data_IF_281993330314
#
_entry.id   IF_281993330314
#
_cell.length_a   1.000
_cell.length_b   1.000
_cell.length_c   1.000
_cell.angle_alpha   90.00
_cell.angle_beta   90.00
_cell.angle_gamma   90.00
#
_symmetry.space_group_name_H-M   'P 1'
#
loop_
_entity.id
_entity.type
_entity.pdbx_description
1 polymer ?
#
# COMPACT_ATOMS: atom_id res chain seq x y z
N UNK A 1 -4.06 3.10 -24.42
CA UNK A 1 -3.52 2.52 -23.71
C UNK A 1 -2.37 2.73 -22.53
N UNK A 2 -2.74 2.22 -21.51
CA UNK A 2 -2.01 3.04 -20.23
C UNK A 2 -0.93 1.86 -20.57
N UNK A 3 0.54 2.69 -20.26
CA UNK A 3 1.74 1.93 -20.00
C UNK A 3 1.95 1.38 -19.23
N UNK A 4 2.35 -0.24 -18.65
CA UNK A 4 2.24 -0.79 -17.34
C UNK A 4 3.50 -0.03 -16.85
N UNK A 5 3.44 -0.05 -15.89
CA UNK A 5 5.12 0.72 -15.54
C UNK A 5 6.07 -0.63 -14.95
N UNK A 6 7.18 -0.22 -14.77
CA UNK A 6 8.53 -0.98 -14.84
C UNK A 6 8.44 -1.46 -13.26
N UNK A 7 8.47 -2.91 -12.63
CA UNK A 7 8.60 -3.56 -11.28
C UNK A 7 9.41 -2.75 -10.42
N UNK A 8 10.60 -2.00 -11.31
CA UNK A 8 11.52 -1.54 -10.42
C UNK A 8 10.69 -0.35 -9.58
N UNK A 9 10.40 0.50 -10.52
CA UNK A 9 9.50 1.84 -10.32
C UNK A 9 8.39 1.66 -8.92
N UNK A 10 8.03 0.79 -8.89
CA UNK A 10 6.79 -0.08 -8.07
C UNK A 10 7.25 -0.75 -6.72
N UNK A 11 9.03 -1.41 -6.91
CA UNK A 11 9.26 -1.69 -5.71
C UNK A 11 9.97 -0.46 -4.88
N UNK A 12 10.39 0.26 -5.50
CA UNK A 12 10.91 1.75 -5.06
C UNK A 12 9.42 2.70 -4.09
N UNK A 13 8.69 2.74 -4.87
CA UNK A 13 7.63 3.52 -4.21
C UNK A 13 7.35 2.48 -3.23
N UNK A 14 6.85 1.28 -3.20
CA UNK A 14 6.28 0.24 -2.79
C UNK A 14 7.32 0.64 -0.91
N UNK A 15 8.66 0.68 -1.30
CA UNK A 15 9.27 1.10 -0.24
C UNK A 15 8.97 1.65 0.43
N UNK A 16 9.64 3.15 -0.48
CA UNK A 16 8.84 4.30 0.81
C UNK A 16 7.82 4.38 1.17
N UNK A 17 6.71 3.87 0.55
CA UNK A 17 5.79 3.84 1.60
C UNK A 17 5.81 3.11 2.63
N UNK A 18 6.03 1.96 2.98
CA UNK A 18 6.27 1.06 4.00
C UNK A 18 7.29 1.62 5.06
N UNK A 19 7.98 2.41 4.07
CA UNK A 19 8.86 3.35 5.80
C UNK A 19 8.31 4.47 5.80
N UNK A 20 7.70 5.02 5.25
CA UNK A 20 6.94 6.06 5.60
C UNK A 20 5.71 5.41 6.86
N UNK A 21 4.70 4.61 6.62
CA UNK A 21 3.83 4.65 7.72
C UNK A 21 4.80 3.45 8.44
N UNK A 22 5.85 3.17 8.75
CA UNK A 22 6.70 3.00 9.89
C UNK A 22 7.00 4.16 10.84
N UNK A 23 7.52 4.99 9.89
CA UNK A 23 8.22 6.41 10.25
C UNK A 23 6.67 7.60 11.09
N UNK A 24 5.88 7.76 10.36
CA UNK A 24 4.92 8.50 10.79
C UNK A 24 3.28 7.96 11.97
N UNK A 25 3.76 6.80 11.61
CA UNK A 25 2.88 5.53 13.09
C UNK A 25 3.15 6.57 14.36
N UNK A 26 4.28 6.51 14.75
CA UNK A 26 4.09 7.13 15.99
C UNK A 26 4.35 9.24 16.17
N UNK A 27 3.63 9.56 15.08
CA UNK A 27 3.50 11.51 14.89
C UNK A 27 2.36 11.42 15.12
N UNK A 28 1.75 12.21 15.51
CA UNK A 28 0.43 12.75 15.81
C UNK A 28 -0.60 13.35 14.63
N UNK A 29 0.25 12.86 13.95
CA UNK A 29 0.04 13.64 12.23
C UNK A 29 -0.43 12.30 11.46
N UNK A 30 -0.26 11.29 11.45
CA UNK A 30 -1.23 10.47 10.67
C UNK A 30 -2.03 9.64 11.65
N UNK A 31 -3.05 10.34 12.13
CA UNK A 31 -3.83 10.14 13.18
C UNK A 31 -5.10 9.71 12.25
N UNK A 32 -5.42 9.78 11.10
CA UNK A 32 -6.50 9.24 9.78
C UNK A 32 -5.52 8.25 9.26
N UNK A 33 -6.07 6.88 8.77
CA UNK A 33 -5.33 5.81 8.42
C UNK A 33 -5.05 6.18 7.42
N UNK A 34 -3.90 5.63 6.58
CA UNK A 34 -3.06 6.00 5.93
C UNK A 34 -3.79 5.43 4.89
N UNK A 35 -4.82 6.00 3.22
CA UNK A 35 -4.75 5.23 2.42
C UNK A 35 -4.34 5.57 0.93
N UNK A 36 -4.51 5.41 0.04
CA UNK A 36 -4.32 5.42 -1.37
C UNK A 36 -4.78 7.25 -1.89
N UNK A 37 -5.86 7.41 -1.34
CA UNK A 37 -6.39 8.64 -1.73
C UNK A 37 -5.38 10.18 -1.42
N UNK A 38 -4.39 9.97 0.00
CA UNK A 38 -3.62 10.99 0.56
C UNK A 38 -2.05 10.80 -0.22
N UNK A 39 -1.90 9.59 -1.24
CA UNK A 39 -0.54 9.37 -1.64
C UNK A 39 -0.65 10.58 -3.09
N UNK A 40 0.37 11.52 -2.86
CA UNK A 40 0.42 12.10 -4.57
C UNK A 40 1.84 11.95 -5.10
N UNK A 41 1.79 12.26 -6.19
CA UNK A 41 3.14 11.98 -7.04
C UNK A 41 3.19 13.56 -7.75
N UNK A 42 4.36 13.95 -7.43
CA UNK A 42 4.77 15.65 -8.56
C UNK A 42 4.49 15.54 -9.90
N UNK A 43 4.06 15.98 -10.54
CA UNK A 43 4.23 16.43 -11.89
C UNK A 43 5.52 16.84 -11.91
N UNK A 44 6.40 16.31 -12.94
CA UNK A 44 7.62 16.54 -13.86
C UNK A 44 7.36 17.42 -15.08
N UNK A 45 8.04 18.55 -14.43
CA UNK A 45 8.05 19.87 -15.94
C UNK A 45 9.15 19.30 -16.99
N UNK A 46 10.48 17.84 -16.78
CA UNK A 46 11.05 17.53 -17.38
C UNK A 46 10.39 16.76 -18.49
N UNK A 47 9.34 16.27 -18.20
CA UNK A 47 8.48 15.36 -19.13
C UNK A 47 7.47 16.01 -20.12
N UNK A 48 8.04 17.37 -20.73
CA UNK A 48 7.58 18.15 -21.43
C UNK A 48 6.81 17.77 -22.95
N UNK A 49 6.84 16.36 -23.04
CA UNK A 49 6.44 15.34 -24.30
C UNK A 49 5.43 14.29 -24.02
N UNK A 50 5.36 14.19 -22.90
CA UNK A 50 4.71 12.98 -22.88
C UNK A 50 4.19 13.31 -21.15
N UNK A 51 3.12 13.47 -20.88
CA UNK A 51 2.84 14.13 -19.58
C UNK A 51 2.41 12.12 -18.58
N UNK A 52 3.50 12.45 -17.83
CA UNK A 52 3.85 11.18 -17.37
C UNK A 52 4.07 11.80 -15.70
N UNK A 53 3.83 10.92 -14.91
CA UNK A 53 3.92 11.21 -13.35
C UNK A 53 5.33 10.43 -13.06
N UNK A 54 6.06 11.01 -12.13
CA UNK A 54 7.65 10.47 -11.79
C UNK A 54 7.46 9.84 -10.19
N UNK A 55 6.83 8.56 -10.42
CA UNK A 55 7.19 7.56 -9.11
C UNK A 55 8.69 7.96 -8.39
N UNK A 56 9.77 8.31 -8.72
CA UNK A 56 10.35 8.60 -7.93
C UNK A 56 10.77 9.73 -6.67
N UNK A 57 9.67 10.37 -7.07
CA UNK A 57 9.64 11.56 -5.27
C UNK A 57 8.22 11.57 -5.40
N UNK A 58 7.50 10.69 -4.65
CA UNK A 58 6.17 10.50 -3.68
C UNK A 58 6.55 11.13 -2.78
N UNK A 59 5.10 12.10 -2.72
CA UNK A 59 5.01 12.75 -1.44
C UNK A 59 3.59 12.17 -0.67
N UNK A 60 3.25 12.15 0.80
CA UNK A 60 2.24 11.60 1.62
C UNK A 60 1.58 13.23 1.90
N UNK A 61 0.52 13.70 1.66
CA UNK A 61 -0.78 14.68 1.85
C UNK A 61 -1.32 14.65 2.95
N UNK A 62 -0.62 14.99 4.32
CA UNK A 62 -1.20 14.92 5.73
C UNK A 62 -1.98 16.28 5.62
N UNK A 63 -3.29 16.15 5.89
CA UNK A 63 -4.41 17.09 5.98
C UNK A 63 -4.18 17.18 7.79
N UNK A 64 -3.39 18.43 8.00
CA UNK A 64 -3.37 18.97 9.55
C UNK A 64 -4.69 19.49 9.84
N UNK A 65 -5.83 19.14 10.30
CA UNK A 65 -6.90 19.42 10.72
C UNK A 65 -6.56 20.49 11.59
N UNK A 66 -6.96 22.01 11.01
CA UNK A 66 -7.13 23.45 12.03
C UNK A 66 -8.21 23.10 12.35
N UNK A 67 -9.16 22.37 12.96
CA UNK A 67 -10.01 22.93 14.14
C UNK A 67 -10.32 22.04 15.11
N UNK A 68 -9.96 22.30 16.40
CA UNK A 68 -10.54 21.66 17.52
C UNK A 68 -12.58 21.72 17.58
N UNK A 69 -13.05 20.66 16.92
CA UNK A 69 -14.26 20.37 17.21
C UNK A 69 -14.31 18.74 16.71
N UNK A 70 -14.63 17.94 17.79
CA UNK A 70 -15.45 17.09 18.29
C UNK A 70 -15.60 16.42 16.58
N UNK A 71 -14.51 15.82 16.03
CA UNK A 71 -14.45 14.91 15.45
C UNK A 71 -13.96 13.19 16.38
N UNK A 72 -15.08 13.13 16.67
CA UNK A 72 -16.16 11.51 17.50
C UNK A 72 -15.51 11.03 16.36
N UNK A 73 -14.24 10.00 16.74
CA UNK A 73 -13.89 9.02 16.39
C UNK A 73 -15.37 8.19 15.29
N UNK A 74 -15.34 8.71 14.69
CA UNK A 74 -15.92 7.76 13.11
C UNK A 74 -14.90 7.11 12.69
N UNK A 75 -14.10 6.27 13.23
CA UNK A 75 -13.57 4.81 13.48
C UNK A 75 -14.56 4.23 12.99
N UNK A 76 -14.80 4.12 11.43
CA UNK A 76 -16.24 2.78 11.56
C UNK A 76 -15.88 1.68 12.30
N UNK A 77 -16.64 1.38 13.06
CA UNK A 77 -16.49 0.35 14.32
C UNK A 77 -16.46 -0.73 13.95
N UNK A 78 -16.72 -1.15 12.68
CA UNK A 78 -16.54 -2.40 12.13
C UNK A 78 -15.17 -2.62 11.18
N UNK A 79 -14.45 -1.39 11.47
CA UNK A 79 -12.92 -1.86 10.63
C UNK A 79 -12.33 -2.78 11.81
N UNK A 80 -12.03 -2.54 12.95
CA UNK A 80 -11.31 -3.32 13.59
C UNK A 80 -11.80 -4.35 13.87
N UNK A 81 -12.86 -4.98 13.26
CA UNK A 81 -13.29 -6.43 13.05
C UNK A 81 -12.89 -7.41 12.30
N UNK A 82 -12.11 -6.77 11.31
CA UNK A 82 -12.22 -7.77 10.22
C UNK A 82 -10.33 -7.76 10.13
N UNK A 83 -9.78 -6.59 9.77
CA UNK A 83 -8.26 -6.23 9.95
C UNK A 83 -7.88 -6.77 11.29
N UNK A 84 -6.63 -6.79 11.72
CA UNK A 84 -5.87 -7.27 12.47
C UNK A 84 -4.82 -5.92 12.73
N UNK A 85 -4.50 -5.37 12.06
CA UNK A 85 -3.79 -4.00 12.12
C UNK A 85 -4.44 -3.34 10.65
N UNK A 86 -4.95 -1.79 10.82
CA UNK A 86 -5.56 -1.04 10.09
C UNK A 86 -4.92 -0.72 8.88
N UNK A 87 -3.51 -0.23 9.69
CA UNK A 87 -2.65 0.87 9.21
C UNK A 87 -1.76 -0.24 7.88
N UNK A 88 -1.17 -1.61 8.74
CA UNK A 88 -0.60 -2.15 7.97
C UNK A 88 -1.47 -3.64 6.73
N UNK A 89 -2.98 -3.15 6.61
CA UNK A 89 -4.05 -3.89 6.20
C UNK A 89 -4.50 -2.48 4.58
N UNK A 90 -3.99 -1.46 5.32
CA UNK A 90 -4.33 -0.70 4.42
C UNK A 90 -3.42 -0.30 3.32
N UNK A 91 -2.02 -0.28 4.12
CA UNK A 91 -0.64 -0.31 3.34
C UNK A 91 -0.52 -2.00 2.14
N UNK A 92 -0.96 -2.42 2.87
CA UNK A 92 -1.18 -3.64 2.07
C UNK A 92 -2.62 -3.42 0.59
N UNK A 93 -3.62 -2.92 1.05
CA UNK A 93 -4.27 -2.62 0.02
C UNK A 93 -3.30 -1.59 -1.03
N UNK A 94 -2.80 -0.37 -0.66
CA UNK A 94 -1.90 0.54 -1.98
C UNK A 94 -0.88 -0.61 -2.37
N UNK A 95 -0.39 -1.59 -1.87
CA UNK A 95 0.37 -2.29 -2.43
C UNK A 95 0.00 -3.05 -3.64
N UNK A 96 -1.19 -3.18 -3.33
CA UNK A 96 -2.20 -4.45 -4.44
C UNK A 96 -2.91 -3.31 -5.69
N UNK A 97 -3.40 -2.19 -5.46
CA UNK A 97 -3.72 -1.12 -6.36
C UNK A 97 -2.07 -0.81 -7.28
N UNK A 98 -0.97 -0.41 -6.86
CA UNK A 98 0.41 -0.29 -7.10
C UNK A 98 0.42 -1.83 -8.06
N UNK A 99 0.49 -2.95 -7.66
CA UNK A 99 0.49 -4.17 -8.31
C UNK A 99 -0.43 -4.39 -9.65
N UNK A 100 -1.50 -3.82 -9.33
CA UNK A 100 -2.66 -4.15 -10.46
C UNK A 100 -2.68 -2.79 -11.42
N UNK A 101 -2.33 -1.64 -11.16
CA UNK A 101 -2.03 -0.49 -11.76
C UNK A 101 -3.48 0.07 -11.70
N UNK A 102 -4.14 -0.33 -10.76
CA UNK A 102 -5.83 0.10 -10.72
C UNK A 102 -6.35 0.53 -9.05
N UNK A 103 -7.36 1.33 -8.73
CA UNK A 103 -8.10 1.39 -7.74
C UNK A 103 -8.73 0.24 -7.38
N UNK A 104 -8.62 -0.30 -6.23
CA UNK A 104 -9.59 -1.65 -5.27
C UNK A 104 -10.59 -1.45 -5.91
N UNK A 105 -11.56 -0.33 -6.39
CA UNK A 105 -13.11 -0.21 -6.47
C UNK A 105 -13.03 -1.20 -7.97
N UNK A 106 -12.30 -0.80 -8.56
CA UNK A 106 -12.39 -1.31 -10.16
C UNK A 106 -11.74 -2.86 -10.26
N UNK A 107 -10.97 -3.26 -9.29
CA UNK A 107 -10.75 -4.70 -9.13
C UNK A 107 -11.42 -5.47 -8.31
N UNK A 108 -12.88 -5.45 -7.46
CA UNK A 108 -13.73 -5.87 -7.24
C UNK A 108 -14.42 -6.80 -8.01
N UNK A 109 -15.19 -8.20 -7.73
CA UNK A 109 -16.06 -9.10 -8.09
C UNK A 109 -17.20 -8.65 -7.63
N UNK A 110 -18.28 -9.48 -7.43
CA UNK A 110 -19.99 -9.43 -7.81
C UNK A 110 -19.70 -10.62 -6.08
N UNK A 111 -19.02 -11.46 -5.83
CA UNK A 111 -18.46 -11.90 -5.12
C UNK A 111 -17.63 -11.31 -3.57
N UNK A 112 -17.41 -10.28 -3.82
CA UNK A 112 -16.65 -9.39 -2.95
C UNK A 112 -17.84 -8.35 -2.14
N UNK A 113 -19.13 -8.54 -2.49
CA UNK A 113 -20.15 -7.63 -1.93
C UNK A 113 -21.28 -8.10 -1.18
N UNK A 114 -21.47 -7.66 -0.26
CA UNK A 114 -22.57 -8.04 0.84
C UNK A 114 -23.78 -7.52 0.27
N UNK A 115 -25.21 -8.31 0.04
CA UNK A 115 -26.58 -8.35 -0.61
C UNK A 115 -26.55 -7.01 0.83
N UNK A 116 -27.36 -5.77 -0.11
CA UNK A 116 -27.95 -4.65 0.37
C UNK A 116 -26.63 -3.54 0.95
N UNK A 117 -25.44 -4.33 0.70
CA UNK A 117 -23.85 -3.11 1.50
C UNK A 117 -24.16 -2.13 -0.25
N UNK A 118 -23.30 -1.19 0.14
CA UNK A 118 -23.41 -0.12 -0.99
C UNK A 118 -21.61 -0.59 -1.18
N UNK A 119 -21.63 -0.25 -2.27
CA UNK A 119 -19.73 -0.36 -3.37
C UNK A 119 -18.85 0.37 -2.57
N UNK A 120 -18.67 0.86 -2.11
CA UNK A 120 -17.92 1.73 -0.65
C UNK A 120 -17.65 1.25 0.87
N UNK A 121 -18.80 0.43 0.79
CA UNK A 121 -18.27 -0.13 2.43
C UNK A 121 -16.94 -0.77 2.64
N UNK A 122 -16.70 -1.02 3.69
CA UNK A 122 -15.49 -1.82 4.36
C UNK A 122 -15.29 -2.85 4.10
N UNK A 123 -16.84 -3.62 4.52
CA UNK A 123 -16.85 -4.89 3.83
C UNK A 123 -16.55 -5.69 2.57
N UNK A 124 -16.78 -4.55 1.82
CA UNK A 124 -16.49 -4.77 0.19
C UNK A 124 -14.84 -5.02 0.17
N UNK A 125 -14.43 -3.80 0.41
CA UNK A 125 -12.82 -3.44 0.53
C UNK A 125 -12.38 -4.45 1.03
N UNK A 126 -12.79 -5.06 2.38
CA UNK A 126 -12.21 -5.89 3.08
C UNK A 126 -12.13 -7.16 2.14
N UNK A 127 -13.12 -7.96 1.89
CA UNK A 127 -13.09 -8.80 0.90
C UNK A 127 -12.39 -8.89 -0.29
N UNK A 128 -12.77 -7.47 -1.07
CA UNK A 128 -12.04 -7.29 -2.07
C UNK A 128 -10.43 -7.60 -2.44
N UNK A 129 -9.83 -6.83 -1.26
CA UNK A 129 -8.09 -6.93 -1.02
C UNK A 129 -7.57 -8.50 -0.13
N UNK A 130 -8.50 -8.85 0.59
CA UNK A 130 -8.81 -10.30 0.98
C UNK A 130 -8.61 -11.28 -0.45
N UNK A 131 -8.89 -11.14 -1.35
CA UNK A 131 -9.24 -12.63 -1.93
C UNK A 131 -8.48 -11.69 -3.29
N UNK A 132 -8.00 -10.93 -3.47
CA UNK A 132 -6.75 -10.19 -4.68
C UNK A 132 -5.72 -10.39 -3.40
N UNK A 133 -5.06 -10.21 -2.48
CA UNK A 133 -4.21 -10.81 -1.85
C UNK A 133 -3.70 -11.94 -1.71
N UNK A 134 -4.78 -12.85 -1.53
CA UNK A 134 -4.76 -14.71 -2.08
C UNK A 134 -4.14 -15.07 -3.69
N UNK A 135 -4.31 -13.95 -4.73
CA UNK A 135 -4.07 -14.39 -5.87
C UNK A 135 -2.66 -13.44 -6.37
N UNK A 136 -2.26 -12.56 -5.58
CA UNK A 136 -1.54 -11.72 -5.88
C UNK A 136 0.22 -12.57 -6.47
N UNK A 137 0.61 -13.62 -5.26
CA UNK A 137 1.81 -13.80 -5.84
C UNK A 137 1.45 -14.67 -7.03
N UNK A 138 0.73 -15.04 -7.70
CA UNK A 138 0.51 -15.48 -8.91
C UNK A 138 0.38 -14.96 -9.91
N UNK A 139 -0.42 -13.57 -9.77
CA UNK A 139 -1.06 -13.00 -10.91
C UNK A 139 0.23 -11.55 -11.30
N UNK A 140 0.59 -11.39 -9.80
CA UNK A 140 1.87 -10.01 -9.71
C UNK A 140 2.99 -10.70 -10.06
N UNK A 141 4.13 -10.06 -9.56
CA UNK A 141 5.62 -10.05 -9.22
C UNK A 141 5.16 -11.13 -8.01
N UNK A 142 5.94 -12.61 -8.02
CA UNK A 142 5.52 -13.38 -7.13
C UNK A 142 6.19 -12.80 -5.31
N UNK A 143 7.31 -12.11 -5.76
CA UNK A 143 7.83 -11.64 -4.04
C UNK A 143 7.03 -10.42 -3.96
N UNK A 144 6.15 -9.47 -5.09
CA UNK A 144 5.28 -8.72 -4.19
C UNK A 144 4.53 -8.97 -3.70
N UNK A 145 3.81 -10.01 -4.42
CA UNK A 145 2.26 -10.60 -3.91
C UNK A 145 2.73 -11.02 -2.78
N UNK A 146 3.32 -11.72 -2.27
CA UNK A 146 3.85 -12.19 -1.03
C UNK A 146 3.43 -11.09 -0.17
N UNK A 147 4.38 -10.06 -0.39
CA UNK A 147 4.85 -8.68 0.84
C UNK A 147 3.62 -8.31 0.49
N UNK A 148 3.17 -7.78 -0.50
CA UNK A 148 1.36 -6.91 -0.05
C UNK A 148 0.33 -8.10 1.01
N UNK A 149 0.12 -9.50 0.53
CA UNK A 149 -0.32 -10.15 1.45
C UNK A 149 0.04 -10.34 2.91
N UNK A 150 1.43 -10.27 3.00
CA UNK A 150 2.15 -9.95 4.25
C UNK A 150 1.41 -9.06 5.09
N UNK A 151 1.18 -7.80 4.45
CA UNK A 151 0.78 -6.52 5.11
C UNK A 151 -0.72 -6.40 5.08
N UNK A 152 -1.75 -6.91 4.72
CA UNK A 152 -3.12 -7.30 4.36
C UNK A 152 -3.45 -8.19 5.30
N UNK A 153 -2.44 -9.02 5.98
CA UNK A 153 -2.92 -10.45 7.04
C UNK A 153 -2.54 -9.73 8.47
N UNK A 154 -1.46 -8.90 8.07
CA UNK A 154 -0.37 -8.37 9.25
C UNK A 154 0.30 -9.91 9.79
N UNK A 155 0.56 -10.34 9.16
CA UNK A 155 1.26 -12.32 9.37
C UNK A 155 2.88 -11.76 9.62
N UNK A 156 3.23 -11.26 10.91
CA UNK A 156 4.81 -11.17 10.69
C UNK A 156 5.59 -12.13 12.28
N UNK A 157 4.14 -12.67 13.08
CA UNK A 157 4.88 -13.82 13.65
C UNK A 157 4.87 -13.18 15.30
N UNK A 158 4.88 -11.69 15.78
CA UNK A 158 5.43 -10.77 16.51
C UNK A 158 4.10 -10.05 16.93
N UNK A 159 2.72 -10.58 16.60
CA UNK A 159 1.90 -9.31 17.50
C UNK A 159 1.11 -8.35 16.10
N UNK A 160 0.39 -7.49 16.92
CA UNK A 160 -0.33 -6.62 15.23
C UNK A 160 -0.49 -4.96 16.00
N UNK A 161 0.34 -4.87 17.14
CA UNK A 161 0.81 -3.69 17.89
C UNK A 161 1.83 -2.59 16.45
N UNK A 162 1.93 -2.18 15.51
CA UNK A 162 2.23 -1.29 15.23
C UNK A 162 2.96 0.02 16.17
N UNK A 163 3.18 -0.14 17.04
CA UNK A 163 3.88 0.67 18.31
C UNK A 163 5.12 -0.16 18.33
N UNK A 164 4.72 -1.52 18.54
CA UNK A 164 6.03 -2.68 19.13
C UNK A 164 7.23 -2.35 18.46
N UNK A 165 8.41 -2.43 18.91
CA UNK A 165 9.48 -2.64 18.39
C UNK A 165 9.79 -3.93 17.47
N UNK A 166 9.31 -5.20 17.94
CA UNK A 166 8.99 -5.86 17.59
C UNK A 166 8.37 -6.07 16.30
N UNK A 167 7.46 -5.97 16.03
CA UNK A 167 6.61 -5.91 15.06
C UNK A 167 7.12 -4.44 13.52
N UNK A 168 7.47 -3.53 14.20
CA UNK A 168 8.59 -2.65 13.30
C UNK A 168 9.82 -3.47 12.63
N UNK A 169 10.59 -4.00 13.62
CA UNK A 169 11.65 -5.04 12.95
C UNK A 169 11.37 -5.76 12.08
N UNK A 170 9.94 -6.56 12.31
CA UNK A 170 9.95 -7.29 11.66
C UNK A 170 8.86 -6.69 10.10
N UNK A 171 8.42 -5.85 9.92
CA UNK A 171 8.18 -5.48 8.53
C UNK A 171 9.12 -4.74 8.09
N UNK A 172 10.60 -4.06 8.80
CA UNK A 172 11.62 -3.84 8.22
C UNK A 172 12.15 -4.61 7.30
N UNK A 173 12.73 -6.05 8.20
CA UNK A 173 13.37 -6.92 7.93
C UNK A 173 12.39 -7.93 6.47
N UNK A 174 11.14 -8.03 6.46
CA UNK A 174 10.27 -9.20 5.88
C UNK A 174 9.98 -8.33 4.62
N UNK A 175 10.08 -7.01 4.82
CA UNK A 175 9.12 -5.75 3.80
C UNK A 175 10.22 -5.23 3.15
N UNK A 176 11.07 -4.13 3.75
CA UNK A 176 11.82 -3.33 3.17
C UNK A 176 12.97 -4.00 2.04
N UNK A 177 13.35 -4.65 3.17
CA UNK A 177 14.70 -5.25 3.04
C UNK A 177 14.78 -6.05 1.53
N UNK A 178 13.98 -6.81 1.70
CA UNK A 178 13.26 -7.86 0.17
C UNK A 178 12.34 -6.92 -1.16
N UNK A 179 12.28 -5.81 -0.90
CA UNK A 179 12.31 -4.84 -1.82
C UNK A 179 13.55 -3.90 -2.11
N UNK A 180 14.04 -4.12 -1.43
CA UNK A 180 15.74 -3.33 -1.98
C UNK A 180 16.59 -4.51 -2.62
N UNK A 181 16.48 -5.89 -2.00
CA UNK A 181 16.77 -6.92 -2.68
C UNK A 181 16.36 -6.90 -4.33
N UNK A 182 14.84 -6.69 -4.28
CA UNK A 182 14.39 -6.78 -5.70
C UNK A 182 14.75 -5.70 -6.37
N UNK A 183 14.95 -4.83 -5.79
CA UNK A 183 15.30 -2.96 -6.61
C UNK A 183 16.78 -3.69 -7.06
N UNK A 184 17.51 -3.80 -6.43
CA UNK A 184 19.35 -4.26 -6.32
C UNK A 184 19.63 -5.40 -7.70
N UNK A 185 18.70 -6.15 -7.78
CA UNK A 185 18.65 -7.50 -8.70
C UNK A 185 17.58 -6.90 -10.01
N UNK A 186 17.03 -6.08 -10.51
CA UNK A 186 16.69 -5.29 -11.28
C UNK A 186 17.44 -4.41 -12.24
N UNK A 187 18.25 -3.57 -11.25
CA UNK A 187 19.31 -3.03 -11.69
C UNK A 187 20.83 -3.77 -12.23
N UNK A 188 20.79 -4.86 -11.52
CA UNK A 188 21.78 -5.67 -12.23
C UNK A 188 21.50 -6.08 -13.54
N UNK A 189 20.71 -6.84 -13.77
CA UNK A 189 19.95 -7.29 -14.84
C UNK A 189 19.64 -6.15 -16.31
N UNK A 190 19.23 -4.72 -15.91
CA UNK A 190 19.95 -3.80 -16.80
C UNK A 190 21.02 -4.14 -16.94
N UNK A 191 21.90 -3.89 -16.94
CA UNK A 191 23.26 -3.85 -16.42
C UNK A 191 24.07 -4.74 -17.53
N UNK A 192 23.18 -6.34 -17.04
CA UNK A 192 24.19 -7.75 -18.45
C UNK A 192 23.62 -6.94 -19.43
N UNK A 193 21.82 -6.51 -19.75
CA UNK A 193 21.40 -6.75 -20.94
C UNK A 193 21.58 -5.31 -21.54
N UNK A 194 22.50 -4.50 -21.26
CA UNK A 194 22.63 -3.39 -21.92
C UNK A 194 24.22 -2.93 -22.95
N UNK A 195 25.14 -4.99 -22.69
CA UNK A 195 25.84 -4.92 -23.11
C UNK A 195 25.55 -5.74 -24.34
#
# INVERSE_FOLDING_TARGET
MRRREAWTSKFKLARQLTLAVLRFQSTPWVRETLNSKGIHFLESETITQNHGYSLEDPFIRIQLSQAANNRQLTANSNAYQLSRNEFLFNLGVILLELGYDAPLRYLRNAEDIRDGDTDASWYTQFFTARRLGRSAPRELDARYGRLAKKCLECDFGVGDDLNSMELQAAIVMDVVNELDRCIKLDGHIDSILSV
#
